data_IF_604435148965
#
_entry.id   IF_604435148965
#
_cell.length_a   1.000
_cell.length_b   1.000
_cell.length_c   1.000
_cell.angle_alpha   90.00
_cell.angle_beta   90.00
_cell.angle_gamma   90.00
#
_symmetry.space_group_name_H-M   'P 1'
#
loop_
_entity.id
_entity.type
_entity.pdbx_description
1 polymer ?
#
# COMPACT_ATOMS: atom_id res chain seq x y z
N UNK A 1 12.54 29.21 -8.79
CA UNK A 1 11.53 27.75 -9.00
C UNK A 1 12.34 26.72 -8.52
N UNK A 2 12.33 25.97 -7.57
CA UNK A 2 12.38 25.07 -7.33
C UNK A 2 12.23 23.46 -8.28
N UNK A 3 12.85 22.94 -9.25
CA UNK A 3 12.33 21.47 -9.72
C UNK A 3 12.03 20.44 -8.52
N UNK A 4 10.58 20.33 -8.38
CA UNK A 4 10.20 19.74 -7.34
C UNK A 4 10.17 18.74 -8.46
N UNK A 5 11.21 17.72 -8.04
CA UNK A 5 11.35 16.60 -9.00
C UNK A 5 10.18 15.72 -8.07
N UNK A 6 9.00 15.42 -8.78
CA UNK A 6 7.59 14.54 -8.24
C UNK A 6 8.10 13.40 -8.19
N UNK A 7 9.14 12.83 -7.87
CA UNK A 7 9.39 11.78 -7.30
C UNK A 7 8.58 10.76 -6.61
N UNK A 8 7.13 10.03 -6.79
CA UNK A 8 7.23 9.06 -5.93
C UNK A 8 7.39 8.24 -4.70
N UNK A 9 7.64 8.28 -3.40
CA UNK A 9 8.69 7.40 -2.49
C UNK A 9 7.20 6.77 -2.03
N UNK A 10 7.89 5.58 -2.07
CA UNK A 10 6.89 4.31 -0.95
C UNK A 10 8.15 3.97 0.67
N UNK A 11 7.44 3.84 1.25
CA UNK A 11 8.30 3.52 2.45
C UNK A 11 7.24 2.53 3.54
N UNK A 12 8.04 1.27 3.00
CA UNK A 12 6.99 -0.17 4.11
C UNK A 12 7.82 -0.18 5.40
N UNK A 13 7.18 -0.93 6.28
CA UNK A 13 7.69 -1.23 7.36
C UNK A 13 8.05 -2.32 6.86
N UNK A 14 9.36 -2.77 7.19
CA UNK A 14 10.17 -3.90 7.35
C UNK A 14 9.27 -5.29 7.85
N UNK A 15 9.06 -5.28 9.39
CA UNK A 15 8.43 -5.51 10.44
C UNK A 15 6.94 -5.93 10.20
N UNK A 16 6.15 -5.34 9.81
CA UNK A 16 4.95 -5.44 9.12
C UNK A 16 4.70 -5.85 7.80
N UNK A 17 6.00 -6.09 6.87
CA UNK A 17 6.05 -7.04 5.88
C UNK A 17 5.97 -8.09 6.36
N UNK A 18 7.38 -8.65 7.13
CA UNK A 18 7.26 -10.06 7.50
C UNK A 18 5.68 -10.76 8.06
N UNK A 19 4.99 -10.20 8.64
CA UNK A 19 3.72 -10.44 9.43
C UNK A 19 2.28 -10.23 7.65
N UNK A 20 2.39 -9.22 6.98
CA UNK A 20 1.48 -8.79 6.34
C UNK A 20 1.10 -10.33 4.87
N UNK A 21 2.00 -11.25 4.64
CA UNK A 21 1.66 -12.27 3.98
C UNK A 21 1.72 -13.63 4.69
N UNK A 22 1.08 -14.71 4.12
CA UNK A 22 1.56 -15.84 4.75
C UNK A 22 2.00 -16.95 3.49
N UNK A 23 2.35 -17.89 4.08
CA UNK A 23 3.57 -18.18 3.35
C UNK A 23 3.54 -18.52 1.72
N UNK A 24 1.93 -18.61 1.31
CA UNK A 24 1.37 -18.65 -0.39
C UNK A 24 1.87 -17.36 -0.94
N UNK A 25 2.03 -16.52 -0.22
CA UNK A 25 2.34 -14.71 -0.66
C UNK A 25 0.60 -14.22 -0.73
N UNK A 26 -0.27 -14.71 0.28
CA UNK A 26 -1.65 -14.27 -0.04
C UNK A 26 -1.47 -13.14 0.95
N UNK A 27 -2.17 -11.84 0.93
CA UNK A 27 -1.91 -11.01 1.88
C UNK A 27 -3.84 -11.48 3.28
N UNK A 28 -2.50 -11.39 4.15
CA UNK A 28 -3.61 -12.11 5.28
C UNK A 28 -3.61 -10.33 6.37
N UNK A 29 -2.91 -9.66 6.24
CA UNK A 29 -2.99 -8.06 7.18
C UNK A 29 -2.30 -7.31 6.67
N UNK A 30 -2.93 -5.92 6.88
CA UNK A 30 -2.89 -4.80 6.21
C UNK A 30 -1.58 -4.15 5.68
N UNK A 31 -0.86 -3.78 5.20
CA UNK A 31 0.53 -3.38 4.99
C UNK A 31 0.56 -1.46 5.28
N UNK A 32 1.30 -1.18 6.64
CA UNK A 32 1.27 0.09 6.66
C UNK A 32 2.39 0.50 6.17
N UNK A 33 1.99 1.22 5.25
CA UNK A 33 2.73 2.25 4.06
C UNK A 33 3.22 3.87 4.36
N UNK A 34 4.56 4.58 4.30
CA UNK A 34 4.40 6.14 4.01
C UNK A 34 4.41 6.41 2.56
N UNK A 35 3.35 7.27 2.15
CA UNK A 35 3.40 7.90 0.59
C UNK A 35 3.38 8.82 0.96
N UNK A 36 5.07 9.25 -0.07
CA UNK A 36 5.09 11.18 -0.54
C UNK A 36 5.47 10.89 -1.41
N UNK A 37 5.52 12.78 -1.91
CA UNK A 37 5.38 13.30 -3.30
C UNK A 37 4.15 12.85 -3.94
N UNK A 38 4.53 12.55 -5.02
CA UNK A 38 3.06 12.31 -5.95
C UNK A 38 2.22 11.29 -5.68
N UNK A 39 1.47 11.46 -4.51
CA UNK A 39 0.58 10.73 -3.68
C UNK A 39 -0.67 10.28 -4.58
N UNK A 40 -1.03 11.27 -5.18
CA UNK A 40 -2.16 11.44 -6.33
C UNK A 40 -2.04 10.24 -7.56
N UNK A 41 -0.46 10.46 -7.97
CA UNK A 41 -0.18 9.27 -8.82
C UNK A 41 0.08 7.84 -8.67
N UNK A 42 0.43 7.97 -7.70
CA UNK A 42 0.73 6.39 -6.41
C UNK A 42 -0.91 5.87 -6.40
N UNK A 43 -2.05 6.65 -6.17
CA UNK A 43 -3.43 5.94 -5.44
C UNK A 43 -3.60 5.76 -7.19
N UNK A 44 -3.51 6.32 -8.12
CA UNK A 44 -4.20 5.75 -9.42
C UNK A 44 -3.39 4.47 -9.63
N UNK A 45 -1.97 4.57 -9.49
CA UNK A 45 -1.28 2.81 -9.70
C UNK A 45 -1.22 1.73 -9.43
N UNK A 46 -1.85 2.10 -7.39
CA UNK A 46 -2.17 1.32 -6.76
C UNK A 46 -3.57 0.61 -7.13
N UNK A 47 -4.60 1.23 -7.37
CA UNK A 47 -5.99 1.30 -8.16
C UNK A 47 -5.99 -0.09 -9.61
N UNK A 48 -5.00 0.83 -9.91
CA UNK A 48 -4.79 -0.36 -11.28
C UNK A 48 -4.04 -1.90 -10.98
N UNK A 49 -2.76 -1.78 -9.81
CA UNK A 49 -2.26 -3.02 -9.80
C UNK A 49 -3.41 -3.81 -8.62
N UNK A 50 -4.81 -3.45 -8.86
CA UNK A 50 -5.46 -4.18 -7.55
C UNK A 50 -5.13 -4.25 -6.16
N UNK A 51 -4.56 -2.64 -5.86
CA UNK A 51 -4.43 -2.58 -4.53
C UNK A 51 -5.23 -1.53 -3.93
N UNK A 52 -5.82 -1.36 -3.13
CA UNK A 52 -6.37 -0.20 -2.13
C UNK A 52 -5.63 0.05 -1.47
N UNK A 53 -6.06 1.76 -0.86
CA UNK A 53 -4.74 2.35 -0.30
C UNK A 53 -5.74 3.58 0.64
N UNK A 54 -5.57 3.07 1.97
CA UNK A 54 -6.67 3.92 2.80
C UNK A 54 -6.06 5.02 3.75
N UNK A 55 -6.21 6.08 4.03
CA UNK A 55 -5.38 6.98 4.96
C UNK A 55 -5.74 6.34 6.08
N UNK A 56 -4.59 5.99 7.25
CA UNK A 56 -4.88 5.29 8.50
C UNK A 56 -5.28 6.47 9.40
N UNK A 57 -6.61 6.67 10.36
CA UNK A 57 -7.19 7.00 11.24
C UNK A 57 -6.46 7.10 12.14
N UNK A 58 -5.97 7.72 12.68
CA UNK A 58 -4.91 8.57 13.74
C UNK A 58 -3.49 7.74 13.60
N UNK A 59 -3.04 7.90 12.38
CA UNK A 59 -1.86 7.76 12.53
C UNK A 59 -0.68 8.75 12.98
N UNK A 60 0.07 8.60 13.54
CA UNK A 60 0.91 9.24 14.37
C UNK A 60 1.92 9.85 12.99
N UNK A 61 1.91 9.60 12.53
CA UNK A 61 3.41 10.22 10.84
C UNK A 61 2.07 10.32 9.92
N UNK A 62 2.28 12.11 9.53
CA UNK A 62 1.09 12.17 8.26
C UNK A 62 1.99 11.16 6.88
N UNK A 63 0.72 10.97 6.23
CA UNK A 63 0.87 10.57 4.95
C UNK A 63 0.98 8.81 5.15
N UNK A 64 0.44 8.54 6.15
CA UNK A 64 0.04 7.02 6.54
C UNK A 64 -1.14 6.55 5.58
N UNK A 65 -0.86 5.47 5.11
CA UNK A 65 -1.83 4.62 4.55
C UNK A 65 -1.80 2.88 4.89
N UNK A 66 -2.87 2.35 5.12
CA UNK A 66 -3.08 1.05 4.72
C UNK A 66 -3.56 0.35 3.77
N UNK A 67 -2.55 -0.59 3.13
CA UNK A 67 -2.58 -1.02 1.54
C UNK A 67 -3.09 -2.53 1.84
N UNK A 68 -4.46 -2.88 1.13
CA UNK A 68 -4.68 -3.81 1.05
C UNK A 68 -4.69 -4.15 -0.32
N UNK A 69 -4.64 -5.63 -1.16
CA UNK A 69 -5.17 -6.44 -2.17
C UNK A 69 -6.12 -6.59 -2.13
N UNK A 70 -6.78 -6.25 -3.25
CA UNK A 70 -7.82 -7.15 -3.47
C UNK A 70 -7.88 -8.16 -3.71
N UNK A 71 -8.03 -9.51 -2.98
CA UNK A 71 -8.18 -10.88 -3.45
C UNK A 71 -9.28 -11.13 -4.42
N UNK A 72 -8.41 -11.50 -5.12
CA UNK A 72 -9.24 -12.13 -6.30
C UNK A 72 -9.88 -13.35 -5.27
N UNK A 73 -11.44 -13.49 -6.40
CA UNK A 73 -11.94 -13.92 -5.78
C UNK A 73 -11.41 -15.87 -5.31
N UNK A 74 -11.13 -16.13 -4.61
CA UNK A 74 -10.69 -17.84 -4.90
C UNK A 74 -11.37 -18.65 -5.53
N UNK A 75 -10.69 -19.06 -6.78
CA UNK A 75 -11.14 -19.59 -7.72
C UNK A 75 -11.60 -20.66 -6.59
N UNK A 76 -13.08 -20.59 -6.75
CA UNK A 76 -13.72 -22.57 -6.69
C UNK A 76 -13.02 -23.35 -7.31
N UNK A 77 -12.49 -24.01 -6.18
CA UNK A 77 -11.92 -25.29 -6.62
C UNK A 77 -12.97 -25.90 -7.36
N UNK A 78 -12.72 -26.70 -8.22
CA UNK A 78 -13.90 -27.76 -8.47
C UNK A 78 -12.98 -29.10 -8.20
#
# INVERSE_FOLDING_TARGET
MSEQNDLFRLYLSRANLDVAFDDSGRQINPLTARLTGNVAGVMKLFNRCGWLAEPESGASLPHQYSLMARQGVPGKGD
#
